data_IF_690561861516
#
_entry.id   IF_690561861516
#
_cell.length_a   1.000
_cell.length_b   1.000
_cell.length_c   1.000
_cell.angle_alpha   90.00
_cell.angle_beta   90.00
_cell.angle_gamma   90.00
#
_symmetry.space_group_name_H-M   'P 1'
#
loop_
_entity.id
_entity.type
_entity.pdbx_description
1 polymer ?
#
# COMPACT_ATOMS: atom_id res chain seq x y z
N UNK A 1 -6.92 3.61 15.13
CA UNK A 1 -7.08 5.07 13.80
C UNK A 1 -5.80 5.01 12.71
N UNK A 2 -6.10 4.28 11.55
CA UNK A 2 -5.72 4.03 10.56
C UNK A 2 -4.32 5.49 10.52
N UNK A 3 -3.17 5.04 10.17
CA UNK A 3 -2.19 6.20 9.84
C UNK A 3 -2.79 6.95 8.86
N UNK A 4 -2.96 7.91 8.74
CA UNK A 4 -3.05 8.70 7.30
C UNK A 4 -2.02 9.55 6.77
N UNK A 5 -1.23 8.93 6.28
CA UNK A 5 -0.30 9.65 5.19
C UNK A 5 -0.83 10.42 4.30
N UNK A 6 -0.61 11.70 4.22
CA UNK A 6 -1.04 12.55 3.23
C UNK A 6 0.24 12.39 2.35
N UNK A 7 0.12 12.37 1.29
CA UNK A 7 1.18 12.15 -0.58
C UNK A 7 1.04 13.71 -0.42
N UNK A 8 2.15 14.49 -0.60
CA UNK A 8 1.90 15.86 -1.41
C UNK A 8 1.55 16.23 -2.96
N UNK A 9 2.18 14.84 -2.90
CA UNK A 9 1.54 15.19 -4.93
C UNK A 9 0.44 14.28 -5.33
N UNK A 10 -0.19 13.66 -4.69
CA UNK A 10 -1.31 12.60 -4.89
C UNK A 10 -2.23 12.65 -4.01
N UNK A 11 -2.11 13.45 -2.85
CA UNK A 11 -3.39 13.38 -1.57
C UNK A 11 -3.35 12.51 -0.58
N UNK A 12 -4.55 12.28 -0.07
CA UNK A 12 -4.39 11.14 1.31
C UNK A 12 -4.09 9.72 0.52
N UNK A 13 -3.32 8.66 1.27
CA UNK A 13 -3.57 7.73 0.63
C UNK A 13 -3.56 6.55 2.15
N UNK A 14 -4.16 5.29 1.41
CA UNK A 14 -4.13 4.06 1.99
C UNK A 14 -3.05 3.50 2.70
N UNK A 15 -2.11 3.00 3.27
CA UNK A 15 -1.24 1.77 3.60
C UNK A 15 -1.56 1.02 4.47
N UNK A 16 -2.33 -0.29 4.23
CA UNK A 16 -2.02 -1.22 5.10
C UNK A 16 -1.28 -2.08 5.08
N UNK A 17 -0.66 -2.27 6.57
CA UNK A 17 0.68 -2.58 7.33
C UNK A 17 0.72 -4.32 7.00
N UNK A 18 -0.19 -4.81 7.31
CA UNK A 18 -0.39 -6.60 7.01
C UNK A 18 -1.42 -6.62 5.98
N UNK A 19 -0.91 -7.91 5.38
CA UNK A 19 -2.16 -8.55 4.33
C UNK A 19 -1.73 -9.87 4.06
N UNK A 20 -2.72 -10.89 4.74
CA UNK A 20 -2.30 -12.11 4.52
C UNK A 20 -3.97 -13.02 4.23
N UNK A 21 -4.03 -12.97 3.01
CA UNK A 21 -5.31 -13.72 2.61
C UNK A 21 -5.34 -15.48 2.59
N UNK A 22 -6.06 -15.70 3.19
CA UNK A 22 -6.69 -17.39 2.89
C UNK A 22 -7.01 -17.43 1.67
N UNK A 23 -6.16 -17.97 0.95
CA UNK A 23 -6.62 -18.09 -0.06
C UNK A 23 -7.81 -19.20 -0.96
N UNK A 24 -8.96 -18.68 -1.67
CA UNK A 24 -9.89 -19.85 -1.78
C UNK A 24 -11.11 -19.18 -1.11
N UNK A 25 -11.48 -18.76 -0.39
CA UNK A 25 -12.39 -17.97 0.09
C UNK A 25 -13.08 -16.72 -0.02
N UNK A 26 -12.28 -16.06 -1.15
CA UNK A 26 -12.65 -14.77 -1.70
C UNK A 26 -12.11 -13.38 -0.51
N UNK A 27 -11.91 -13.62 0.72
CA UNK A 27 -11.62 -12.80 1.65
C UNK A 27 -10.89 -11.95 1.22
N UNK A 28 -9.32 -11.74 0.44
CA UNK A 28 -9.25 -10.86 -0.23
C UNK A 28 -9.64 -10.29 -0.82
N UNK A 29 -11.08 -10.23 -1.80
CA UNK A 29 -11.91 -9.37 -2.45
C UNK A 29 -12.71 -8.68 -1.50
N UNK A 30 -12.88 -9.22 -0.45
CA UNK A 30 -13.53 -8.46 0.84
C UNK A 30 -12.87 -7.57 0.77
N UNK A 31 -12.08 -7.52 2.01
CA UNK A 31 -11.06 -6.29 2.15
C UNK A 31 -10.78 -5.53 1.47
N UNK A 32 -10.34 -6.04 0.39
CA UNK A 32 -10.15 -4.82 -1.18
C UNK A 32 -11.15 -4.01 -1.63
N UNK A 33 -12.75 -4.59 -1.23
CA UNK A 33 -13.77 -4.01 -1.61
C UNK A 33 -13.75 -2.60 -0.30
N UNK A 34 -13.48 -3.28 1.43
CA UNK A 34 -13.44 -2.72 2.02
C UNK A 34 -12.46 -1.06 2.09
N UNK A 35 -11.44 -1.73 2.24
CA UNK A 35 -10.51 -0.89 1.42
C UNK A 35 -10.58 0.18 0.44
N UNK A 36 -11.48 0.14 -0.32
CA UNK A 36 -12.06 1.06 -1.96
C UNK A 36 -13.07 1.64 -1.32
N UNK A 37 -13.78 0.83 -0.50
CA UNK A 37 -15.24 2.04 0.32
C UNK A 37 -14.59 3.14 1.31
N UNK A 38 -13.33 2.92 1.72
CA UNK A 38 -12.76 3.92 2.96
C UNK A 38 -12.02 4.29 1.89
N UNK A 39 -11.49 4.54 1.15
CA UNK A 39 -10.73 5.20 0.16
C UNK A 39 -11.77 5.91 -0.82
N UNK A 40 -12.67 6.33 -0.86
CA UNK A 40 -13.87 6.73 -0.92
C UNK A 40 -14.55 7.56 -0.33
N UNK A 41 -14.58 7.31 0.50
CA UNK A 41 -15.00 7.86 2.24
C UNK A 41 -13.89 8.69 2.40
N UNK A 42 -13.14 8.49 2.41
CA UNK A 42 -11.51 9.34 2.93
C UNK A 42 -11.55 10.82 1.94
N UNK A 43 -11.70 10.24 0.60
CA UNK A 43 -11.49 11.60 -0.52
C UNK A 43 -10.02 10.95 -1.08
N UNK A 44 -9.89 9.53 -1.08
CA UNK A 44 -8.79 9.07 -1.41
C UNK A 44 -8.85 8.82 -3.32
N UNK A 45 -7.60 9.26 -3.88
CA UNK A 45 -8.35 8.64 -5.16
C UNK A 45 -6.87 7.39 -5.46
N UNK A 46 -6.65 7.07 -4.92
CA UNK A 46 -5.81 5.71 -4.89
C UNK A 46 -5.18 4.91 -3.67
N UNK A 47 -5.02 4.02 -3.68
CA UNK A 47 -4.39 2.79 -2.79
C UNK A 47 -3.82 2.58 -2.94
N UNK A 48 -1.95 2.49 -1.96
CA UNK A 48 -0.65 1.63 -2.65
C UNK A 48 -1.08 0.35 -1.55
N UNK A 49 -0.48 -0.56 -2.12
CA UNK A 49 -0.42 -1.73 -1.42
C UNK A 49 1.55 -2.30 -1.79
N UNK A 50 2.31 -2.68 -0.47
CA UNK A 50 3.20 -3.24 -0.96
C UNK A 50 3.06 -4.95 -0.67
N UNK A 51 3.74 -5.62 -2.05
CA UNK A 51 3.43 -6.84 -2.33
C UNK A 51 4.65 -7.14 -2.33
N UNK A 52 5.10 -8.56 -1.96
CA UNK A 52 6.29 -9.30 -2.08
C UNK A 52 6.53 -9.95 -3.73
N UNK A 53 7.68 -9.27 -3.94
CA UNK A 53 7.59 -9.91 -6.00
C UNK A 53 7.91 -11.62 -6.26
N UNK A 54 8.18 -12.23 -4.54
CA UNK A 54 8.26 -13.75 -4.56
C UNK A 54 6.48 -14.32 -4.83
N UNK A 55 5.72 -13.26 -4.73
CA UNK A 55 4.28 -13.49 -4.80
C UNK A 55 3.16 -14.17 -5.63
N UNK A 56 3.87 -14.54 -6.70
CA UNK A 56 3.26 -14.18 -8.03
C UNK A 56 1.80 -14.30 -8.24
N UNK A 57 1.55 -15.50 -7.03
CA UNK A 57 -0.41 -15.64 -7.25
C UNK A 57 -0.95 -13.89 -6.87
N UNK A 58 -0.42 -12.90 -6.16
CA UNK A 58 -1.17 -11.99 -5.34
C UNK A 58 -0.55 -10.97 -6.41
N UNK A 59 0.55 -10.69 -7.08
CA UNK A 59 1.03 -9.93 -8.30
C UNK A 59 -0.78 -9.79 -8.69
N UNK A 60 -0.63 -11.36 -9.64
CA UNK A 60 -1.82 -11.55 -10.74
C UNK A 60 -3.27 -11.35 -9.78
N UNK A 61 -3.42 -11.41 -8.53
CA UNK A 61 -4.75 -11.33 -8.04
C UNK A 61 -5.05 -9.60 -8.24
N UNK A 62 -3.78 -8.86 -7.84
CA UNK A 62 -4.04 -7.39 -8.09
C UNK A 62 -4.12 -6.52 -9.25
N UNK A 63 -3.19 -7.26 -9.95
CA UNK A 63 -3.20 -6.71 -11.72
C UNK A 63 -4.38 -7.09 -12.66
N UNK A 64 -5.08 -8.26 -11.92
CA UNK A 64 -6.40 -7.97 -12.79
C UNK A 64 -7.67 -7.64 -12.33
N UNK A 65 -6.95 -6.51 -11.44
CA UNK A 65 -8.15 -5.65 -10.63
C UNK A 65 -7.76 -3.53 -10.74
N UNK A 66 -6.81 -4.17 -12.16
CA UNK A 66 -6.49 -2.88 -11.95
C UNK A 66 -5.14 -1.97 -11.16
N UNK A 67 -4.59 -2.96 -10.60
CA UNK A 67 -2.99 -2.11 -9.81
C UNK A 67 -2.30 -2.36 -10.79
N UNK A 68 -1.53 -1.52 -10.82
CA UNK A 68 0.06 -0.85 -11.52
C UNK A 68 1.22 -1.23 -10.96
N UNK A 69 2.21 -1.93 -11.49
CA UNK A 69 3.12 -2.03 -10.57
C UNK A 69 4.44 -0.15 -10.52
N UNK A 70 3.87 0.26 -9.71
CA UNK A 70 4.76 1.72 -9.84
C UNK A 70 6.34 1.55 -9.52
N UNK A 71 7.42 0.40 -9.19
CA UNK A 71 8.57 0.56 -9.18
C UNK A 71 8.54 0.41 -10.67
N UNK A 72 8.29 -0.63 -11.46
CA UNK A 72 8.16 -0.89 -12.99
C UNK A 72 8.13 0.81 -13.75
N UNK A 73 7.08 0.80 -13.45
CA UNK A 73 6.17 1.86 -14.38
C UNK A 73 7.09 3.41 -14.12
N UNK A 74 6.64 3.99 -12.53
CA UNK A 74 7.45 5.09 -11.99
C UNK A 74 9.14 5.24 -11.14
N UNK A 75 9.45 4.20 -11.63
CA UNK A 75 10.62 4.22 -10.52
C UNK A 75 10.88 4.07 -9.51
N UNK A 76 10.08 4.13 -8.78
CA UNK A 76 9.38 4.24 -7.19
C UNK A 76 10.74 2.83 -6.03
N UNK A 77 11.25 3.08 -5.08
CA UNK A 77 12.27 2.20 -4.53
C UNK A 77 12.35 2.57 -3.11
N UNK A 78 11.35 1.79 -2.39
CA UNK A 78 10.78 1.76 -1.05
C UNK A 78 12.48 1.86 -0.11
N UNK A 79 12.39 2.95 0.70
CA UNK A 79 13.85 3.05 1.52
C UNK A 79 13.28 2.80 3.04
N UNK A 80 13.90 2.04 3.67
CA UNK A 80 14.03 1.82 5.14
C UNK A 80 14.87 2.50 5.84
N UNK A 81 14.75 3.24 6.78
CA UNK A 81 15.86 3.83 7.79
C UNK A 81 15.19 3.21 8.92
N UNK A 82 16.45 2.37 9.51
CA UNK A 82 16.42 1.38 10.74
C UNK A 82 17.33 2.07 11.85
N UNK A 83 18.40 2.97 11.90
CA UNK A 83 19.17 2.83 12.50
C UNK A 83 20.10 4.05 12.53
N UNK A 84 19.57 5.23 12.14
CA UNK A 84 20.28 6.46 12.04
C UNK A 84 19.08 7.68 12.64
N UNK A 85 17.45 7.35 12.29
CA UNK A 85 16.22 7.65 12.75
C UNK A 85 16.48 8.78 13.97
N UNK A 86 17.15 8.13 15.13
CA UNK A 86 17.28 8.80 16.24
C UNK A 86 18.91 9.78 16.75
N UNK A 87 19.61 9.75 15.63
CA UNK A 87 20.78 10.59 15.22
C UNK A 87 20.30 11.71 14.11
N UNK A 88 19.83 11.54 13.44
CA UNK A 88 19.24 12.33 12.40
C UNK A 88 18.33 13.39 12.90
N UNK A 89 17.64 13.44 14.26
CA UNK A 89 16.73 13.86 15.08
C UNK A 89 17.40 14.71 15.98
N UNK A 90 18.50 14.36 16.57
CA UNK A 90 19.47 15.02 17.72
C UNK A 90 20.12 15.73 17.23
N UNK A 91 20.22 16.22 15.70
CA UNK A 91 20.90 17.14 14.90
C UNK A 91 20.42 18.16 14.94
N UNK A 92 19.77 18.94 16.10
CA UNK A 92 18.87 20.21 16.13
C UNK A 92 19.92 21.36 17.00
#
# INVERSE_FOLDING_TARGET
VWPRTKDPCIGKLVYPEDFFDYRGFGTGSEILKILSQVAVKCQCSRVHLLVAECKEPSNTFYKRRGASDLFREEGWRPLEMTSNVAKIGSRG
#
